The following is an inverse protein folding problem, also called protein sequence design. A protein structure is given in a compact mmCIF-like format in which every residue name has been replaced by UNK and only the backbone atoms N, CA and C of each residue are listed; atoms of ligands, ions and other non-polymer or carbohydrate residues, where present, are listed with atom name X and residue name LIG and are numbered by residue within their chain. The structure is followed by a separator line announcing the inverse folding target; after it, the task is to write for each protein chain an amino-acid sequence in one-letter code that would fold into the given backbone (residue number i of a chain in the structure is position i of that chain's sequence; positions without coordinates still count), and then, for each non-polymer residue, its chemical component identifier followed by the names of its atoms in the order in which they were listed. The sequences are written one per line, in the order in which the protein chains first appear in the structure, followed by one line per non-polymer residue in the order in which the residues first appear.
data_IF_992919138030
#
_entry.id   IF_992919138030
#
_cell.length_a   1.000
_cell.length_b   1.000
_cell.length_c   1.000
_cell.angle_alpha   90.00
_cell.angle_beta   90.00
_cell.angle_gamma   90.00
#
_symmetry.space_group_name_H-M   'P 1'
#
loop_
_entity.id
_entity.type
_entity.pdbx_description
1 polymer ?
#
# COMPACT_ATOMS: atom_id res chain seq x y z
N UNK A 1 21.66 20.95 -45.37
CA UNK A 1 20.99 21.52 -43.90
C UNK A 1 20.32 20.89 -43.43
N UNK A 2 20.69 19.99 -42.16
CA UNK A 2 20.15 19.27 -41.47
C UNK A 2 19.52 19.97 -40.09
N UNK A 3 18.00 20.11 -39.91
CA UNK A 3 17.65 20.39 -38.55
C UNK A 3 18.23 19.51 -37.87
N UNK A 4 18.69 20.44 -36.89
CA UNK A 4 18.89 19.44 -35.36
C UNK A 4 17.40 20.01 -34.51
N UNK A 5 16.80 18.70 -34.45
CA UNK A 5 15.25 18.72 -33.61
C UNK A 5 14.85 17.57 -33.44
N UNK A 6 14.99 16.03 -33.90
CA UNK A 6 14.69 14.78 -33.40
C UNK A 6 15.16 14.28 -31.96
N UNK A 7 15.07 15.27 -31.23
CA UNK A 7 15.53 14.66 -29.92
C UNK A 7 14.50 13.48 -29.98
N UNK A 8 15.02 12.03 -29.82
CA UNK A 8 13.70 11.19 -30.00
C UNK A 8 13.11 11.02 -28.40
N UNK A 9 11.72 11.75 -28.86
CA UNK A 9 10.45 11.35 -27.89
C UNK A 9 11.12 10.00 -27.61
N UNK A 10 12.19 9.85 -26.33
CA UNK A 10 12.00 8.40 -25.59
C UNK A 10 10.68 8.60 -24.37
N UNK A 11 9.93 7.47 -25.16
CA UNK A 11 8.23 7.35 -24.80
C UNK A 11 8.29 7.85 -23.07
N UNK A 12 7.21 8.87 -22.90
CA UNK A 12 7.38 9.11 -21.63
C UNK A 12 6.64 7.78 -20.75
N UNK A 13 7.14 7.46 -20.38
CA UNK A 13 6.60 6.12 -19.54
C UNK A 13 6.81 6.51 -18.25
N UNK A 14 5.43 6.74 -17.67
CA UNK A 14 5.14 6.62 -16.20
C UNK A 14 5.20 5.50 -15.83
N UNK A 15 6.03 5.02 -14.49
CA UNK A 15 6.25 3.81 -13.81
C UNK A 15 6.20 3.72 -12.42
N UNK A 16 5.42 2.99 -11.53
CA UNK A 16 5.64 2.35 -10.61
C UNK A 16 6.75 1.54 -10.15
N UNK A 17 7.67 1.60 -9.49
CA UNK A 17 8.26 0.39 -8.76
C UNK A 17 7.86 -0.04 -7.74
N UNK A 18 7.65 -1.21 -7.01
CA UNK A 18 7.54 -1.41 -5.84
C UNK A 18 8.25 -2.80 -5.11
N UNK A 19 8.94 -2.52 -3.64
CA UNK A 19 9.41 -3.46 -3.46
C UNK A 19 8.32 -4.40 -2.45
N UNK A 20 8.65 -5.88 -2.06
CA UNK A 20 8.07 -5.90 -1.10
C UNK A 20 8.63 -5.49 0.43
N UNK A 21 7.82 -6.38 1.47
CA UNK A 21 8.17 -5.12 2.71
C UNK A 21 9.51 -5.87 3.63
N UNK A 22 10.48 -6.87 3.54
CA UNK A 22 11.34 -7.76 3.62
C UNK A 22 12.76 -7.12 2.80
N UNK A 23 12.33 -6.70 2.02
CA UNK A 23 13.18 -5.44 0.80
C UNK A 23 13.98 -4.18 1.57
N UNK A 24 12.26 -3.89 1.99
CA UNK A 24 12.35 -2.09 2.52
C UNK A 24 12.72 -2.37 4.17
N UNK A 25 12.47 -3.33 4.92
CA UNK A 25 13.32 -3.75 6.25
C UNK A 25 14.29 -3.81 5.90
N UNK A 26 14.93 -4.31 5.61
CA UNK A 26 16.69 -4.29 4.97
C UNK A 26 17.49 -3.41 4.65
N UNK A 27 16.97 -2.45 4.26
CA UNK A 27 17.51 -1.17 3.67
C UNK A 27 16.76 -0.45 4.85
N UNK A 28 16.77 -0.33 5.54
CA UNK A 28 15.90 1.02 6.74
C UNK A 28 14.94 1.81 6.53
N UNK A 29 14.02 1.20 5.15
CA UNK A 29 13.47 2.22 4.14
C UNK A 29 11.48 2.38 4.85
N UNK A 30 11.47 1.68 6.37
CA UNK A 30 10.56 2.24 6.99
C UNK A 30 10.80 3.51 8.35
N UNK A 31 11.93 3.78 8.57
CA UNK A 31 12.12 4.83 9.54
C UNK A 31 13.03 6.28 8.57
N UNK A 32 12.57 6.16 7.55
CA UNK A 32 13.65 7.23 6.70
C UNK A 32 12.48 8.41 7.21
N UNK A 33 13.41 10.09 7.76
CA UNK A 33 12.84 10.82 8.44
C UNK A 33 13.29 12.12 7.57
N UNK A 34 13.86 11.99 6.51
CA UNK A 34 14.01 12.77 5.30
C UNK A 34 14.07 12.60 3.71
N UNK A 35 13.86 13.81 2.76
CA UNK A 35 13.38 13.75 1.43
C UNK A 35 14.72 13.04 0.59
N UNK A 36 15.84 13.56 1.41
CA UNK A 36 16.93 12.69 1.28
C UNK A 36 17.39 11.49 0.80
N UNK A 37 16.90 11.07 2.40
CA UNK A 37 16.78 10.00 2.36
C UNK A 37 16.17 8.62 1.75
N UNK A 38 14.94 9.40 1.52
CA UNK A 38 13.73 8.61 0.62
C UNK A 38 14.33 8.49 -1.00
N UNK A 39 15.13 9.77 -1.41
CA UNK A 39 15.07 9.64 -2.86
C UNK A 39 16.65 8.51 -3.07
N UNK A 40 17.50 8.66 -2.05
CA UNK A 40 18.53 7.81 -2.31
C UNK A 40 18.12 6.13 -1.99
N UNK A 41 16.67 5.81 -1.37
CA UNK A 41 16.40 4.10 -1.53
C UNK A 41 15.70 4.22 -2.74
N UNK A 42 14.89 5.42 -3.01
CA UNK A 42 14.13 5.24 -4.79
C UNK A 42 15.27 4.94 -5.88
N UNK A 43 16.49 5.41 -5.64
CA UNK A 43 17.70 5.33 -6.79
C UNK A 43 17.78 3.90 -6.69
N UNK A 44 18.09 3.36 -5.07
CA UNK A 44 18.18 1.81 -4.83
C UNK A 44 17.57 0.66 -5.59
N UNK A 45 15.99 1.32 -5.38
CA UNK A 45 15.06 0.25 -5.93
C UNK A 45 15.03 0.33 -7.53
N UNK A 46 14.90 1.54 -7.90
CA UNK A 46 15.40 1.51 -9.57
C UNK A 46 16.70 1.00 -10.05
N UNK A 47 17.27 1.17 -9.17
CA UNK A 47 18.65 0.55 -9.68
C UNK A 47 18.65 -1.03 -9.70
N UNK A 48 17.90 -1.62 -8.92
CA UNK A 48 17.71 -2.88 -8.22
C UNK A 48 16.76 -3.82 -9.85
N UNK A 49 15.58 -2.74 -9.94
CA UNK A 49 14.80 -2.59 -11.41
C UNK A 49 15.37 -3.20 -12.59
N UNK A 50 16.95 -2.27 -12.96
CA UNK A 50 17.51 -1.85 -13.95
C UNK A 50 18.20 -3.47 -14.19
N UNK A 51 18.91 -3.87 -13.24
CA UNK A 51 20.04 -5.09 -12.92
C UNK A 51 19.11 -6.25 -13.27
N UNK A 52 18.01 -6.25 -12.70
CA UNK A 52 16.63 -7.41 -13.23
C UNK A 52 16.24 -7.37 -14.88
N UNK A 53 16.26 -6.28 -15.46
CA UNK A 53 15.65 -6.20 -16.42
C UNK A 53 16.57 -6.40 -17.34
N UNK A 54 18.48 -6.63 -17.08
CA UNK A 54 19.42 -6.24 -17.44
C UNK A 54 19.71 -5.21 -18.78
N UNK A 55 18.86 -4.52 -18.12
CA UNK A 55 19.32 -3.39 -18.87
C UNK A 55 20.41 -1.69 -18.13
N UNK A 56 20.52 -1.19 -19.17
CA UNK A 56 21.24 0.32 -18.75
C UNK A 56 19.85 1.13 -17.60
N UNK A 57 20.03 1.99 -16.49
CA UNK A 57 19.21 2.30 -16.24
C UNK A 57 18.76 3.91 -16.80
N UNK A 58 18.10 4.07 -17.60
CA UNK A 58 17.57 5.32 -18.15
C UNK A 58 18.04 6.61 -16.64
N UNK A 59 18.47 7.75 -16.53
CA UNK A 59 17.97 9.17 -15.93
C UNK A 59 16.41 9.58 -15.94
N UNK A 60 15.53 8.98 -14.51
CA UNK A 60 14.26 9.66 -14.59
C UNK A 60 14.38 11.39 -15.06
N UNK A 61 13.43 11.20 -15.35
CA UNK A 61 13.49 13.24 -15.48
C UNK A 61 12.63 13.78 -14.09
N UNK A 62 12.01 12.79 -13.42
CA UNK A 62 11.53 12.99 -12.37
C UNK A 62 11.19 11.75 -11.79
N UNK A 63 11.25 11.72 -10.33
CA UNK A 63 10.99 11.03 -9.25
C UNK A 63 10.85 10.84 -7.69
N UNK A 64 9.62 9.99 -7.42
CA UNK A 64 9.44 10.26 -5.91
C UNK A 64 9.42 8.86 -5.22
N UNK A 65 9.80 9.03 -4.36
CA UNK A 65 9.46 7.81 -3.13
C UNK A 65 8.87 8.31 -1.85
N UNK A 66 8.03 6.83 -1.42
CA UNK A 66 7.66 6.84 -0.18
C UNK A 66 7.60 5.01 0.79
N UNK A 67 7.75 5.64 2.00
CA UNK A 67 7.16 4.80 2.80
C UNK A 67 5.86 4.23 3.14
N UNK A 68 5.47 3.20 3.36
CA UNK A 68 4.17 2.64 3.17
C UNK A 68 4.35 1.87 4.64
N UNK A 69 4.20 2.43 5.86
CA UNK A 69 4.85 1.55 7.00
C UNK A 69 3.63 0.48 7.34
N UNK A 70 2.92 0.72 7.06
CA UNK A 70 1.54 -0.59 7.25
C UNK A 70 0.91 -1.41 6.29
N UNK A 71 1.54 -1.46 5.15
CA UNK A 71 1.28 -1.77 3.60
C UNK A 71 2.03 -3.89 4.06
N UNK A 72 2.36 -4.21 5.12
CA UNK A 72 3.44 -5.43 5.17
C UNK A 72 2.75 -6.50 6.19
N UNK A 73 1.67 -5.76 7.70
CA UNK A 73 1.17 -6.54 8.36
C UNK A 73 0.20 -6.89 8.13
N UNK A 74 -0.16 -8.05 7.52
CA UNK A 74 -1.43 -9.16 7.75
C UNK A 74 -1.46 -9.43 9.08
N UNK A 75 -2.30 -9.30 9.98
CA UNK A 75 -2.63 -10.15 11.26
C UNK A 75 -3.01 -11.62 10.48
N UNK A 76 -2.12 -12.43 10.19
CA UNK A 76 -2.63 -13.77 9.95
C UNK A 76 -3.37 -14.47 11.20
N UNK A 77 -4.37 -14.25 11.86
CA UNK A 77 -4.84 -15.50 12.73
C UNK A 77 -5.31 -14.97 13.82
N UNK A 78 -6.07 -13.98 14.03
CA UNK A 78 -6.38 -12.95 14.95
C UNK A 78 -8.31 -13.62 14.77
N UNK A 79 -8.40 -15.13 14.38
CA UNK A 79 -9.73 -15.39 14.07
C UNK A 79 -10.56 -15.20 16.05
N UNK A 80 -11.16 -14.15 15.81
CA UNK A 80 -11.97 -14.05 17.21
C UNK A 80 -12.78 -15.37 17.78
N UNK A 81 -12.25 -15.32 19.49
CA UNK A 81 -12.16 -16.41 19.98
C UNK A 81 -13.53 -16.71 20.04
N UNK A 82 -14.67 -15.67 20.15
CA UNK A 82 -16.28 -16.06 20.22
C UNK A 82 -16.89 -16.30 18.66
N UNK A 83 -16.38 -16.90 18.02
CA UNK A 83 -17.23 -17.48 16.78
C UNK A 83 -18.08 -16.45 16.09
N UNK A 84 -17.62 -15.07 16.13
CA UNK A 84 -17.70 -13.90 15.00
C UNK A 84 -16.74 -13.70 14.24
N UNK A 85 -16.05 -14.72 13.55
CA UNK A 85 -15.09 -14.46 12.70
C UNK A 85 -15.35 -13.55 11.81
N UNK A 86 -15.88 -12.53 11.90
CA UNK A 86 -16.36 -11.16 10.98
C UNK A 86 -15.67 -10.46 10.15
N UNK A 87 -15.92 -9.97 9.29
CA UNK A 87 -15.40 -9.02 8.21
C UNK A 87 -14.98 -7.59 9.21
N UNK A 88 -15.74 -7.78 10.36
CA UNK A 88 -15.19 -6.22 11.25
C UNK A 88 -15.18 -6.57 12.78
N UNK A 89 -15.01 -6.15 13.55
CA UNK A 89 -14.84 -5.94 14.96
C UNK A 89 -16.01 -4.78 15.26
N UNK A 90 -17.51 -5.40 16.63
CA UNK A 90 -18.05 -4.29 16.60
C UNK A 90 -18.48 -5.07 18.28
N UNK A 91 -18.74 -3.71 18.66
CA UNK A 91 -18.89 -3.40 20.58
C UNK A 91 -19.84 -3.09 20.58
N UNK A 92 -21.52 -4.06 20.39
CA UNK A 92 -22.65 -3.41 20.51
C UNK A 92 -23.22 -2.80 21.45
N UNK A 93 -22.71 -2.51 23.00
CA UNK A 93 -23.06 -1.98 24.24
C UNK A 93 -22.04 -0.39 24.07
N UNK A 94 -21.06 -0.50 23.67
CA UNK A 94 -20.42 0.96 23.26
C UNK A 94 -20.67 1.84 22.17
N UNK A 95 -21.58 1.23 21.09
CA UNK A 95 -22.03 1.47 19.75
C UNK A 95 -20.23 1.90 19.01
N UNK A 96 -19.33 1.06 18.96
CA UNK A 96 -17.85 0.91 18.55
C UNK A 96 -17.57 -0.01 17.60
N UNK A 97 -16.99 0.13 16.53
CA UNK A 97 -16.55 -0.61 15.62
C UNK A 97 -15.57 -0.67 14.63
N UNK A 98 -14.84 -1.82 14.22
CA UNK A 98 -13.18 -1.14 13.47
C UNK A 98 -13.58 -1.92 11.92
N UNK A 99 -12.96 -1.57 11.10
CA UNK A 99 -13.30 -2.16 9.86
C UNK A 99 -11.99 -1.61 8.77
N UNK A 100 -11.23 -2.78 7.80
CA UNK A 100 -10.26 -2.50 7.16
C UNK A 100 -10.09 -4.02 6.50
N UNK A 101 -9.01 -3.67 5.35
CA UNK A 101 -8.04 -4.97 4.44
C UNK A 101 -7.51 -5.76 5.88
N UNK A 102 -7.10 -4.87 6.75
CA UNK A 102 -6.49 -5.93 8.07
C UNK A 102 -7.29 -7.13 8.26
N UNK A 103 -8.63 -6.72 8.66
CA UNK A 103 -9.50 -8.07 8.78
C UNK A 103 -10.21 -9.37 8.10
N UNK A 104 -9.15 -9.60 6.89
CA UNK A 104 -9.52 -10.15 5.86
C UNK A 104 -8.32 -10.77 5.44
N UNK A 105 -7.89 -9.94 4.16
CA UNK A 105 -6.94 -10.45 3.09
C UNK A 105 -6.42 -9.29 2.65
N UNK A 106 -6.14 -8.09 3.21
CA UNK A 106 -5.31 -6.95 2.65
C UNK A 106 -5.47 -6.71 1.58
N UNK A 107 -6.27 -6.86 0.53
CA UNK A 107 -6.77 -6.06 -0.80
C UNK A 107 -8.09 -5.02 -0.53
N UNK A 108 -7.97 -4.83 -1.66
CA UNK A 108 -8.85 -3.64 -1.57
C UNK A 108 -10.60 -4.29 -1.70
N UNK A 109 -10.27 -5.44 -2.24
CA UNK A 109 -11.75 -6.01 -2.13
C UNK A 109 -12.07 -6.49 -0.53
N UNK A 110 -11.41 -6.66 0.48
CA UNK A 110 -11.04 -7.20 1.60
C UNK A 110 -11.64 -6.10 2.14
N UNK A 111 -10.93 -4.74 2.11
CA UNK A 111 -11.14 -3.17 2.83
C UNK A 111 -12.80 -2.89 2.47
N UNK A 112 -13.58 -3.13 1.27
CA UNK A 112 -14.50 -3.18 0.83
C UNK A 112 -15.87 -4.05 1.51
N UNK A 113 -15.63 -5.04 2.14
CA UNK A 113 -16.31 -6.27 2.42
C UNK A 113 -16.70 -6.16 3.72
N UNK A 114 -15.05 -6.06 4.31
CA UNK A 114 -14.97 -5.66 6.13
C UNK A 114 -15.81 -4.01 6.36
N UNK A 115 -15.31 -2.73 5.42
CA UNK A 115 -16.41 -1.97 6.01
C UNK A 115 -18.06 -1.84 5.57
N UNK A 116 -18.18 -2.79 4.17
CA UNK A 116 -19.96 -3.19 4.32
C UNK A 116 -20.47 -4.10 5.46
N UNK A 117 -19.84 -4.85 6.16
CA UNK A 117 -20.29 -5.30 7.27
C UNK A 117 -20.37 -4.70 8.68
N UNK A 118 -19.39 -3.91 8.62
CA UNK A 118 -20.14 -2.78 9.60
C UNK A 118 -20.84 -1.85 9.74
N UNK A 119 -21.25 -1.36 8.44
CA UNK A 119 -22.30 -0.68 7.94
C UNK A 119 -23.34 -1.06 8.17
N UNK A 120 -23.76 -2.43 8.10
CA UNK A 120 -25.09 -3.29 7.79
C UNK A 120 -25.28 -3.52 9.48
N UNK A 121 -24.42 -3.51 10.61
CA UNK A 121 -24.39 -4.11 12.09
C UNK A 121 -24.96 -2.51 12.87
N UNK A 122 -24.38 -1.57 12.24
CA UNK A 122 -25.08 0.12 12.65
C UNK A 122 -25.99 0.41 12.30
N UNK A 123 -26.65 0.39 11.07
CA UNK A 123 -28.14 0.50 10.67
C UNK A 123 -28.84 -0.46 10.92
N UNK A 124 -28.70 -1.69 11.31
CA UNK A 124 -29.69 -2.59 11.93
C UNK A 124 -29.42 -2.22 13.52
N UNK A 125 -28.71 -1.62 14.29
CA UNK A 125 -28.62 -1.05 15.51
C UNK A 125 -29.16 -0.27 15.95
N UNK A 126 -29.27 1.28 14.48
CA UNK A 126 -30.30 2.12 14.96
C UNK A 126 -31.42 2.02 14.62
N UNK A 127 -31.86 0.88 14.09
CA UNK A 127 -33.29 0.74 13.87
C UNK A 127 -34.01 -0.23 15.04
N UNK A 128 -33.43 -0.44 15.88
CA UNK A 128 -33.66 -1.63 17.36
C UNK A 128 -33.93 -0.07 18.21
N UNK A 129 -33.09 0.94 18.30
CA UNK A 129 -33.27 1.84 19.05
C UNK A 129 -34.35 3.27 18.86
N UNK A 130 -35.32 2.93 17.77
CA UNK A 130 -36.58 3.57 17.23
C UNK A 130 -37.58 2.68 17.89
#
# INVERSE_FOLDING_TARGET
MTFPGQAAYCCQRDGVVQSDVAWAIERGALQLQTVQDTAAIGEELLLELYKLLGHSRPRPMESNCAAWDYSGQYLQGSTPVDGNSGACLWDAQRMIGCCGDWMLDGRVEGAYVSGDALGRLLVAELQRTE
#
